data_IF_152930094616
#
_entry.id   IF_152930094616
#
_cell.length_a   1.000
_cell.length_b   1.000
_cell.length_c   1.000
_cell.angle_alpha   90.00
_cell.angle_beta   90.00
_cell.angle_gamma   90.00
#
_symmetry.space_group_name_H-M   'P 1'
#
loop_
_entity.id
_entity.type
_entity.pdbx_description
1 polymer ?
#
# COMPACT_ATOMS: atom_id res chain seq x y z
N UNK A 1 5.75 -25.51 -23.41
CA UNK A 1 4.79 -24.32 -23.87
C UNK A 1 3.85 -23.77 -23.57
N UNK A 2 2.42 -24.91 -23.59
CA UNK A 2 1.08 -24.25 -22.41
C UNK A 2 1.60 -24.53 -21.24
N UNK A 3 2.05 -25.31 -20.76
CA UNK A 3 2.22 -25.11 -19.42
C UNK A 3 3.52 -23.63 -18.61
N UNK A 4 4.07 -23.04 -19.56
CA UNK A 4 4.70 -21.90 -19.51
C UNK A 4 3.64 -20.70 -19.23
N UNK A 5 2.97 -20.76 -19.95
CA UNK A 5 1.82 -19.59 -19.81
C UNK A 5 0.73 -19.66 -18.80
N UNK A 6 0.59 -20.76 -18.15
CA UNK A 6 -0.57 -20.59 -17.12
C UNK A 6 0.52 -20.34 -15.89
N UNK A 7 1.44 -20.20 -15.49
CA UNK A 7 2.67 -19.58 -14.25
C UNK A 7 2.98 -17.98 -14.34
N UNK A 8 2.34 -17.78 -15.06
CA UNK A 8 2.55 -16.11 -15.53
C UNK A 8 1.84 -15.30 -14.92
N UNK A 9 0.22 -15.57 -15.10
CA UNK A 9 -1.22 -15.04 -14.23
C UNK A 9 -1.58 -15.72 -13.15
N UNK A 10 -0.50 -15.98 -12.16
CA UNK A 10 -1.01 -15.86 -10.85
C UNK A 10 -0.11 -14.47 -10.47
N UNK A 11 -0.35 -13.71 -9.68
CA UNK A 11 0.03 -12.18 -9.20
C UNK A 11 0.79 -12.68 -7.73
N UNK A 12 1.54 -13.14 -7.90
CA UNK A 12 2.25 -13.63 -6.98
C UNK A 12 3.01 -11.85 -6.68
N UNK A 13 2.51 -11.29 -5.77
CA UNK A 13 2.95 -9.85 -5.17
C UNK A 13 4.82 -9.89 -5.16
N UNK A 14 5.75 -9.66 -6.04
CA UNK A 14 7.20 -9.57 -5.56
C UNK A 14 7.27 -9.28 -4.11
N UNK A 15 7.80 -9.72 -3.06
CA UNK A 15 8.86 -8.95 -2.26
C UNK A 15 9.76 -8.23 -2.42
N UNK A 16 9.75 -7.31 -2.26
CA UNK A 16 10.66 -6.02 -2.76
C UNK A 16 12.32 -7.10 -2.68
N UNK A 17 13.00 -6.53 -3.49
CA UNK A 17 14.47 -7.07 -3.06
C UNK A 17 15.41 -6.11 -1.79
N UNK A 18 15.88 -7.20 -0.72
CA UNK A 18 16.49 -6.38 -0.22
C UNK A 18 15.62 -6.36 1.50
N UNK A 19 14.85 -7.29 1.42
CA UNK A 19 13.65 -7.60 2.51
C UNK A 19 14.13 -8.85 2.94
N UNK A 20 15.17 -9.60 1.90
CA UNK A 20 15.27 -11.35 2.56
C UNK A 20 16.62 -10.77 2.01
N UNK A 21 17.52 -11.19 3.17
CA UNK A 21 19.02 -11.61 2.76
C UNK A 21 19.26 -13.01 2.18
N UNK A 22 20.70 -13.17 1.74
CA UNK A 22 21.00 -13.95 0.92
C UNK A 22 20.84 -15.60 1.57
N UNK A 23 20.76 -16.09 3.30
CA UNK A 23 20.31 -16.91 3.48
C UNK A 23 18.65 -17.04 3.97
N UNK A 24 17.97 -15.89 3.62
CA UNK A 24 16.41 -16.50 3.42
C UNK A 24 16.07 -15.92 4.28
N UNK A 25 16.71 -14.91 5.40
CA UNK A 25 16.43 -14.47 6.64
C UNK A 25 15.65 -13.04 6.28
N UNK A 26 14.15 -12.87 6.99
CA UNK A 26 13.61 -11.43 6.93
C UNK A 26 14.45 -10.42 7.33
N UNK A 27 14.52 -9.30 6.46
CA UNK A 27 15.58 -7.92 7.07
C UNK A 27 14.86 -7.09 7.69
N UNK A 28 12.91 -6.97 7.27
CA UNK A 28 12.36 -6.24 8.02
C UNK A 28 11.98 -7.18 9.44
N UNK A 29 12.85 -7.08 10.48
CA UNK A 29 12.65 -8.02 11.56
C UNK A 29 11.74 -6.86 12.37
N UNK A 30 10.54 -8.06 13.08
CA UNK A 30 9.62 -6.91 13.98
C UNK A 30 8.44 -6.10 13.19
N UNK A 31 8.57 -6.02 11.72
CA UNK A 31 7.69 -5.03 11.28
C UNK A 31 6.93 -5.93 10.13
N UNK A 32 6.07 -5.78 9.50
CA UNK A 32 5.32 -5.80 8.58
C UNK A 32 5.66 -4.96 7.17
N UNK A 33 6.16 -3.54 7.56
CA UNK A 33 6.00 -2.76 6.32
C UNK A 33 7.48 -1.77 6.77
N UNK A 34 7.54 -0.30 5.85
CA UNK A 34 8.46 0.46 6.96
C UNK A 34 8.06 1.19 7.64
N UNK A 35 8.73 0.91 9.15
CA UNK A 35 8.37 1.16 10.41
C UNK A 35 9.74 2.21 10.75
N UNK A 36 9.73 2.57 12.30
CA UNK A 36 10.58 3.42 12.78
C UNK A 36 12.04 2.55 12.94
N UNK A 37 11.64 0.94 13.21
CA UNK A 37 13.19 1.01 13.22
C UNK A 37 13.67 -0.39 12.35
N UNK A 38 12.53 0.09 11.20
CA UNK A 38 13.08 -0.46 9.28
C UNK A 38 14.80 0.09 9.26
N UNK A 39 15.40 -0.68 8.86
CA UNK A 39 16.70 -0.11 8.60
C UNK A 39 16.55 0.32 7.09
N UNK A 40 18.06 0.91 6.59
CA UNK A 40 18.01 1.54 5.32
C UNK A 40 18.05 0.83 4.14
N UNK A 41 18.25 -0.18 4.20
CA UNK A 41 18.10 -1.58 3.31
C UNK A 41 16.88 -2.12 3.22
N UNK A 42 16.12 -1.94 4.20
CA UNK A 42 14.75 -2.30 4.23
C UNK A 42 13.80 -1.14 3.31
N UNK A 43 13.98 0.35 3.48
CA UNK A 43 13.57 1.14 3.13
C UNK A 43 13.77 1.50 1.70
N UNK A 44 15.50 0.95 1.54
CA UNK A 44 16.06 1.57 0.13
C UNK A 44 15.29 -0.01 -0.78
N UNK A 45 14.97 -1.40 -0.43
CA UNK A 45 14.15 -2.29 -1.29
C UNK A 45 12.72 -1.81 -1.39
N UNK A 46 12.18 -1.07 -0.55
CA UNK A 46 10.90 -1.15 -1.35
C UNK A 46 10.72 0.40 -2.26
N UNK A 47 11.90 1.60 -2.10
CA UNK A 47 11.72 1.74 -3.32
C UNK A 47 12.23 2.01 -4.61
N UNK A 48 13.10 1.09 -4.35
CA UNK A 48 13.51 0.66 -5.60
C UNK A 48 12.51 -0.55 -6.25
N UNK A 49 11.87 -1.28 -5.61
CA UNK A 49 10.74 -1.98 -6.19
C UNK A 49 9.43 -0.82 -6.71
N UNK A 50 8.57 0.10 -5.74
CA UNK A 50 8.14 0.81 -6.54
C UNK A 50 9.22 1.32 -7.35
N UNK A 51 10.10 1.95 -7.72
CA UNK A 51 10.73 2.84 -8.75
C UNK A 51 10.68 1.90 -9.85
N UNK A 52 11.04 0.50 -9.73
CA UNK A 52 10.81 -0.55 -10.84
C UNK A 52 9.62 -0.74 -11.63
N UNK A 53 8.72 -1.04 -10.56
CA UNK A 53 7.07 -1.83 -11.27
C UNK A 53 6.49 -0.50 -11.62
N UNK A 54 7.02 0.80 -11.70
CA UNK A 54 6.27 2.02 -11.60
C UNK A 54 7.00 2.44 -13.56
N UNK A 55 8.13 2.16 -13.41
CA UNK A 55 8.65 1.93 -14.44
C UNK A 55 8.32 0.90 -15.59
N UNK A 56 8.60 0.27 -14.86
CA UNK A 56 7.70 -1.05 -16.29
C UNK A 56 6.16 -0.96 -16.42
N UNK A 57 5.50 -0.60 -15.48
CA UNK A 57 3.82 0.05 -16.15
C UNK A 57 4.49 0.99 -16.73
N UNK A 58 4.30 2.13 -17.07
CA UNK A 58 4.91 3.29 -18.10
C UNK A 58 5.30 2.52 -19.29
N UNK A 59 6.67 1.94 -19.12
CA UNK A 59 6.88 1.39 -20.60
C UNK A 59 6.10 0.68 -21.08
N UNK A 60 5.10 -0.23 -20.74
CA UNK A 60 4.13 -1.39 -20.96
C UNK A 60 3.16 -0.30 -21.55
N UNK A 61 2.42 0.87 -20.73
CA UNK A 61 1.16 1.39 -21.28
C UNK A 61 1.69 2.53 -22.28
N UNK A 62 3.14 2.74 -22.55
CA UNK A 62 3.22 3.86 -23.66
C UNK A 62 3.18 2.81 -24.86
N UNK A 63 3.74 1.59 -24.89
CA UNK A 63 3.28 0.83 -26.47
C UNK A 63 1.69 0.81 -26.70
N UNK A 64 0.48 0.77 -25.53
CA UNK A 64 -0.45 0.54 -26.25
C UNK A 64 -1.27 2.05 -25.99
N UNK A 65 -0.60 2.83 -25.82
CA UNK A 65 -1.53 4.59 -25.93
C UNK A 65 -0.75 4.93 -27.42
N UNK A 66 -2.18 5.07 -28.34
CA UNK A 66 -1.93 6.26 -29.47
C UNK A 66 -1.23 7.50 -29.38
N UNK A 67 -0.39 7.75 -30.03
CA UNK A 67 0.08 8.88 -30.49
C UNK A 67 -0.82 10.30 -30.03
N UNK A 68 -0.51 11.33 -28.97
CA UNK A 68 -1.48 11.75 -28.17
C UNK A 68 -2.10 11.23 -27.29
N UNK A 69 -2.42 10.35 -26.97
CA UNK A 69 -3.55 9.56 -26.24
C UNK A 69 -2.49 9.97 -24.88
N UNK A 70 -3.79 10.03 -23.46
CA UNK A 70 -3.55 10.57 -22.12
C UNK A 70 -3.80 9.36 -21.51
N UNK A 71 -2.64 9.15 -20.20
CA UNK A 71 -3.14 8.32 -19.14
C UNK A 71 -3.68 9.07 -18.22
N UNK A 72 -4.83 8.46 -17.41
CA UNK A 72 -5.02 9.16 -16.39
C UNK A 72 -4.67 8.25 -15.25
N UNK A 73 -3.73 8.63 -14.28
CA UNK A 73 -3.00 6.85 -13.38
C UNK A 73 -3.83 8.11 -11.65
N UNK A 74 -4.39 7.24 -10.95
CA UNK A 74 -4.74 7.29 -9.47
C UNK A 74 -4.51 6.33 -8.46
N UNK A 75 -3.75 6.85 -7.51
CA UNK A 75 -3.36 5.31 -6.87
C UNK A 75 -2.58 6.20 -5.33
N UNK A 76 -2.60 5.41 -3.83
CA UNK A 76 -2.06 6.50 -3.26
C UNK A 76 -0.89 6.62 -3.15
N UNK A 77 -0.38 8.19 -2.77
CA UNK A 77 0.49 9.19 -2.49
C UNK A 77 0.42 9.40 -1.18
N UNK A 78 1.94 10.19 -0.97
CA UNK A 78 1.87 10.97 0.16
C UNK A 78 2.64 12.77 -0.45
N UNK A 79 2.48 13.57 0.66
CA UNK A 79 3.30 14.54 0.48
C UNK A 79 4.48 14.55 1.36
N UNK A 80 4.48 13.65 2.36
CA UNK A 80 5.67 12.90 2.78
C UNK A 80 6.23 11.93 2.47
N UNK A 81 7.59 12.05 2.39
CA UNK A 81 8.31 10.74 2.38
C UNK A 81 7.85 9.71 3.67
N UNK A 82 8.42 8.73 3.20
CA UNK A 82 7.89 7.57 3.94
C UNK A 82 7.09 7.60 4.87
N UNK A 83 5.73 8.20 4.41
CA UNK A 83 4.76 8.22 4.77
C UNK A 83 4.02 6.85 6.03
N UNK A 84 3.55 6.71 6.65
CA UNK A 84 3.43 5.75 7.93
C UNK A 84 2.11 5.52 7.47
N UNK A 85 1.95 3.99 7.22
CA UNK A 85 0.71 3.54 6.82
C UNK A 85 -0.17 2.91 8.02
N UNK A 86 -0.51 3.66 9.04
CA UNK A 86 -0.68 3.04 10.48
C UNK A 86 -1.90 1.87 10.76
N UNK A 87 -2.56 1.49 9.76
CA UNK A 87 -3.85 0.67 9.77
C UNK A 87 -2.62 -1.03 9.86
N UNK A 88 -1.85 -0.68 8.74
CA UNK A 88 -0.39 -1.74 8.43
C UNK A 88 0.39 -1.55 9.48
N UNK A 89 0.76 -0.89 10.48
CA UNK A 89 1.39 -0.91 11.62
C UNK A 89 0.31 -1.35 13.00
N UNK A 90 -1.09 -1.28 12.58
CA UNK A 90 -1.99 -2.21 13.47
C UNK A 90 -1.64 -3.25 13.85
N UNK A 91 -1.92 -3.74 11.97
CA UNK A 91 -1.88 -5.56 11.74
C UNK A 91 -0.50 -5.90 11.97
N UNK A 92 0.43 -5.11 11.57
CA UNK A 92 1.78 -5.65 12.15
C UNK A 92 2.29 -5.99 14.01
N UNK A 93 1.89 -5.08 14.40
CA UNK A 93 1.54 -5.31 16.16
C UNK A 93 0.87 -6.52 16.48
N UNK A 94 -0.49 -6.50 15.99
CA UNK A 94 -1.17 -7.93 16.27
C UNK A 94 -0.25 -8.94 15.63
N UNK A 95 -0.13 -9.10 14.13
CA UNK A 95 0.92 -10.16 13.94
C UNK A 95 2.50 -10.51 15.00
N UNK A 96 2.83 -9.30 15.65
CA UNK A 96 4.01 -9.25 16.27
C UNK A 96 3.86 -10.36 17.40
N UNK A 97 2.79 -9.86 18.34
CA UNK A 97 1.75 -10.19 19.50
C UNK A 97 1.78 -11.65 19.19
N UNK A 98 1.79 -12.55 18.14
CA UNK A 98 1.51 -13.43 17.61
C UNK A 98 2.50 -14.47 16.92
N UNK A 99 4.22 -13.46 17.17
CA UNK A 99 5.31 -14.11 16.44
C UNK A 99 5.15 -14.45 15.32
N UNK A 100 4.32 -14.10 14.33
CA UNK A 100 4.63 -14.13 13.17
C UNK A 100 4.57 -12.91 12.20
N UNK A 101 5.17 -12.26 12.07
CA UNK A 101 5.00 -10.38 11.71
C UNK A 101 6.34 -11.24 10.54
N UNK A 102 7.39 -11.66 10.71
CA UNK A 102 8.32 -11.61 9.45
C UNK A 102 8.11 -12.86 8.94
N UNK A 103 6.79 -13.17 8.56
CA UNK A 103 6.12 -13.42 7.52
C UNK A 103 5.42 -13.58 6.36
N UNK A 104 5.54 -11.89 7.16
CA UNK A 104 4.63 -10.71 5.72
C UNK A 104 5.43 -9.50 5.41
N UNK A 105 5.08 -9.36 4.28
CA UNK A 105 5.83 -7.77 3.96
C UNK A 105 4.72 -7.33 3.22
N UNK A 106 3.62 -5.90 3.58
CA UNK A 106 3.00 -5.08 3.24
C UNK A 106 3.35 -4.93 1.56
N UNK A 107 2.95 -5.27 0.38
CA UNK A 107 3.64 -5.07 -0.59
C UNK A 107 3.09 -3.77 -1.56
N UNK A 108 2.90 -2.75 -0.67
CA UNK A 108 2.46 -1.64 -1.53
C UNK A 108 3.58 -0.48 -0.76
N UNK A 109 3.84 0.60 -1.78
CA UNK A 109 4.71 1.80 -1.39
C UNK A 109 4.06 2.70 -1.57
N UNK A 110 4.09 3.49 -0.37
CA UNK A 110 3.39 4.85 -0.65
C UNK A 110 4.23 5.82 -0.97
N UNK A 111 4.20 6.39 -2.61
CA UNK A 111 5.09 7.28 -3.06
C UNK A 111 4.78 8.88 -3.15
N UNK A 112 6.38 9.72 -2.60
CA UNK A 112 5.98 10.59 -2.76
C UNK A 112 5.60 11.69 -4.40
N UNK A 113 5.21 12.67 -4.03
CA UNK A 113 5.31 13.33 -5.18
C UNK A 113 6.48 13.26 -6.25
N UNK A 114 7.39 13.78 -5.46
CA UNK A 114 9.11 14.06 -5.47
C UNK A 114 9.21 12.75 -6.88
N UNK A 115 9.12 11.27 -6.11
CA UNK A 115 9.27 10.16 -6.36
C UNK A 115 8.79 9.40 -7.67
N UNK A 116 7.52 10.44 -7.70
CA UNK A 116 6.83 9.74 -8.71
C UNK A 116 6.99 10.50 -9.71
N UNK A 117 7.35 11.95 -9.98
CA UNK A 117 8.10 13.02 -10.67
C UNK A 117 9.07 12.47 -11.51
N UNK A 118 10.19 11.85 -10.07
CA UNK A 118 11.68 11.89 -10.81
C UNK A 118 11.30 10.41 -12.13
N UNK A 119 10.72 9.48 -11.49
CA UNK A 119 10.34 7.77 -12.14
C UNK A 119 10.03 8.16 -13.61
N UNK A 120 8.61 9.11 -13.66
CA UNK A 120 8.00 9.74 -14.95
C UNK A 120 9.39 10.56 -16.08
N UNK A 121 9.97 11.40 -15.19
CA UNK A 121 11.07 11.86 -15.77
C UNK A 121 12.24 11.21 -16.54
N UNK A 122 12.74 10.34 -15.48
CA UNK A 122 13.51 9.11 -15.91
C UNK A 122 13.19 8.69 -16.97
N UNK A 123 12.22 7.85 -17.35
CA UNK A 123 11.51 7.29 -18.42
C UNK A 123 11.07 8.07 -19.73
N UNK A 124 11.09 9.43 -19.97
CA UNK A 124 11.25 10.14 -20.72
C UNK A 124 9.75 9.47 -21.61
N UNK A 125 8.96 8.77 -20.99
CA UNK A 125 8.38 8.19 -22.13
C UNK A 125 6.55 9.20 -22.34
N UNK A 126 6.48 9.59 -21.19
CA UNK A 126 5.37 10.79 -20.80
C UNK A 126 5.56 12.59 -20.02
N UNK A 127 4.66 13.43 -20.68
CA UNK A 127 4.84 14.64 -20.23
C UNK A 127 3.63 14.25 -18.94
N UNK A 128 4.30 15.50 -18.02
CA UNK A 128 3.26 15.92 -16.93
C UNK A 128 2.43 17.23 -17.19
N UNK A 129 1.27 16.74 -17.49
CA UNK A 129 0.26 18.35 -17.24
C UNK A 129 -0.24 18.25 -16.40
N UNK A 130 -0.83 16.92 -15.54
CA UNK A 130 -1.25 17.35 -13.78
C UNK A 130 -0.48 16.34 -13.06
N UNK A 131 0.26 16.85 -11.91
CA UNK A 131 0.95 15.69 -10.78
C UNK A 131 0.33 17.06 -9.09
N UNK A 132 -0.58 15.77 -8.29
CA UNK A 132 -1.33 16.59 -7.29
C UNK A 132 -1.10 15.60 -6.38
N UNK A 133 -1.82 15.82 -5.00
CA UNK A 133 -2.13 14.77 -4.30
C UNK A 133 -3.66 15.23 -4.08
N UNK A 134 -4.43 14.81 -3.99
CA UNK A 134 -6.25 14.83 -3.51
C UNK A 134 -6.19 14.34 -2.24
N UNK A 135 -6.27 15.40 -1.68
CA UNK A 135 -6.70 15.31 0.01
C UNK A 135 -8.09 14.87 0.41
N UNK A 136 -8.96 13.52 0.83
CA UNK A 136 -9.78 13.79 0.96
C UNK A 136 -10.34 14.57 2.48
N UNK A 137 -11.25 15.06 2.53
CA UNK A 137 -11.93 16.24 3.72
C UNK A 137 -11.41 15.04 5.28
N UNK A 138 -11.06 15.57 6.02
CA UNK A 138 -10.79 15.15 7.58
C UNK A 138 -12.67 14.06 8.01
N UNK A 139 -13.51 13.91 7.64
CA UNK A 139 -14.97 13.72 7.39
C UNK A 139 -15.40 13.20 6.30
N UNK A 140 -14.87 13.13 5.44
CA UNK A 140 -15.24 12.53 4.45
C UNK A 140 -16.12 11.15 4.09
N UNK A 141 -17.33 10.81 4.07
CA UNK A 141 -18.32 10.23 4.49
C UNK A 141 -18.46 9.75 5.99
N UNK A 142 -18.21 10.61 6.81
CA UNK A 142 -18.87 10.36 7.95
C UNK A 142 -19.30 11.17 8.60
N UNK A 143 -20.45 10.72 9.77
CA UNK A 143 -21.20 11.76 10.09
C UNK A 143 -20.30 11.76 11.70
N UNK A 144 -20.78 13.52 12.56
CA UNK A 144 -21.00 13.90 13.69
C UNK A 144 -20.43 12.47 14.90
N UNK A 145 -20.87 11.68 14.67
CA UNK A 145 -20.96 10.39 15.82
C UNK A 145 -19.73 9.71 15.52
N UNK A 146 -19.13 9.74 14.27
CA UNK A 146 -18.15 8.82 13.60
C UNK A 146 -18.50 7.77 12.87
N UNK A 147 -19.52 7.72 12.85
CA UNK A 147 -20.20 6.32 11.83
C UNK A 147 -20.12 6.69 10.33
N UNK A 148 -20.01 5.44 9.55
CA UNK A 148 -19.93 6.00 7.97
C UNK A 148 -21.52 6.30 7.54
N UNK A 149 -21.41 7.18 6.65
CA UNK A 149 -23.18 8.07 6.35
C UNK A 149 -23.42 6.92 5.58
N UNK A 150 -22.78 5.93 4.74
CA UNK A 150 -23.62 5.07 3.75
C UNK A 150 -23.65 3.73 4.57
N UNK A 151 -23.48 3.55 5.75
CA UNK A 151 -23.48 2.04 6.75
C UNK A 151 -23.29 2.66 7.76
N UNK A 152 -24.90 3.25 8.67
CA UNK A 152 -25.16 3.64 10.10
C UNK A 152 -24.50 2.35 10.98
N UNK A 153 -23.81 2.43 12.14
CA UNK A 153 -23.44 1.80 13.23
C UNK A 153 -22.30 1.07 12.96
N UNK A 154 -21.58 1.22 11.80
CA UNK A 154 -19.75 1.39 11.50
C UNK A 154 -19.14 2.28 11.89
N UNK A 155 -18.52 1.78 13.02
CA UNK A 155 -17.22 3.27 13.44
C UNK A 155 -16.06 3.14 12.40
N UNK A 156 -15.30 4.07 12.67
CA UNK A 156 -14.17 4.49 11.30
C UNK A 156 -13.06 3.25 11.54
N UNK A 157 -12.25 2.60 13.00
CA UNK A 157 -11.11 2.00 13.38
C UNK A 157 -11.98 0.25 12.38
N UNK A 158 -13.62 0.25 12.58
CA UNK A 158 -14.16 -1.72 12.54
C UNK A 158 -13.84 -1.38 10.80
N UNK A 159 -14.51 -0.28 9.97
CA UNK A 159 -14.27 0.50 8.76
C UNK A 159 -12.95 -0.03 8.07
N UNK A 160 -12.02 0.81 8.69
CA UNK A 160 -10.20 0.23 8.15
C UNK A 160 -9.79 -0.88 8.36
N UNK A 161 -10.59 -2.22 9.32
CA UNK A 161 -9.72 -2.58 9.52
C UNK A 161 -10.25 -3.71 8.53
N UNK A 162 -11.95 -3.89 8.52
CA UNK A 162 -12.43 -4.31 7.45
C UNK A 162 -12.13 -4.06 5.88
N UNK A 163 -11.65 -2.74 5.72
CA UNK A 163 -11.23 -2.59 4.22
C UNK A 163 -9.74 -3.04 4.15
N UNK A 164 -8.72 -2.74 5.09
CA UNK A 164 -7.78 -4.01 4.93
C UNK A 164 -7.79 -5.41 4.83
N UNK A 165 -8.63 -6.01 5.56
CA UNK A 165 -9.22 -6.99 5.17
C UNK A 165 -9.56 -7.40 3.88
N UNK A 166 -10.48 -6.85 3.47
CA UNK A 166 -10.74 -7.26 2.04
C UNK A 166 -9.75 -6.90 1.20
N UNK A 167 -8.84 -5.70 1.15
CA UNK A 167 -7.89 -5.64 0.11
C UNK A 167 -6.42 -6.82 0.18
N UNK A 168 -6.26 -7.26 1.30
CA UNK A 168 -5.28 -8.05 1.91
C UNK A 168 -5.65 -9.88 2.07
N UNK A 169 -6.82 -9.86 2.42
CA UNK A 169 -7.35 -11.34 2.18
C UNK A 169 -6.69 -12.48 1.55
N UNK A 170 -5.87 -12.31 -0.25
CA UNK A 170 -5.98 -13.53 -0.82
C UNK A 170 -4.14 -13.47 -0.44
N UNK A 171 -3.55 -12.26 0.11
CA UNK A 171 -1.92 -12.30 0.44
C UNK A 171 -1.92 -12.76 1.61
N UNK A 172 -2.66 -12.62 2.45
CA UNK A 172 -2.29 -13.48 3.89
C UNK A 172 -2.82 -14.45 4.17
N UNK A 173 -3.94 -14.88 3.48
CA UNK A 173 -3.97 -16.35 3.26
C UNK A 173 -2.85 -17.13 2.98
N UNK A 174 -2.41 -17.13 1.92
CA UNK A 174 -1.66 -17.54 1.15
C UNK A 174 -0.30 -18.10 1.84
N UNK A 175 0.11 -16.87 3.13
CA UNK A 175 1.13 -16.37 3.73
C UNK A 175 1.03 -17.26 5.20
N UNK A 176 -0.33 -17.15 5.86
CA UNK A 176 -0.58 -17.47 7.32
C UNK A 176 -1.69 -18.62 7.35
N UNK A 177 -2.37 -18.62 6.06
CA UNK A 177 -3.69 -19.78 6.44
C UNK A 177 -4.74 -18.86 6.61
N UNK A 178 -5.97 -19.06 6.40
CA UNK A 178 -7.41 -18.79 6.75
C UNK A 178 -7.59 -18.42 8.23
N UNK A 179 -7.35 -19.48 9.13
CA UNK A 179 -7.49 -19.72 10.28
C UNK A 179 -7.05 -18.42 11.15
N UNK A 180 -5.64 -18.36 10.24
CA UNK A 180 -4.40 -17.06 11.03
C UNK A 180 -5.06 -15.74 10.68
N UNK A 181 -5.82 -15.58 9.47
CA UNK A 181 -6.29 -14.51 8.92
C UNK A 181 -7.50 -13.93 9.77
N UNK A 182 -8.21 -14.99 9.98
CA UNK A 182 -9.23 -14.72 10.64
C UNK A 182 -8.65 -14.11 12.30
N UNK A 183 -8.28 -14.72 13.05
CA UNK A 183 -7.27 -14.45 14.25
C UNK A 183 -7.16 -12.93 14.56
N UNK A 184 -5.85 -13.00 13.14
CA UNK A 184 -5.06 -11.81 13.07
C UNK A 184 -6.57 -10.35 13.08
N UNK A 185 -7.18 -10.04 12.46
CA UNK A 185 -8.45 -9.29 12.16
C UNK A 185 -8.95 -9.14 12.94
N UNK A 186 -9.34 -10.35 13.98
CA UNK A 186 -10.40 -10.17 15.14
C UNK A 186 -9.52 -9.52 15.83
N UNK A 187 -8.16 -9.45 16.23
CA UNK A 187 -7.52 -8.92 17.27
C UNK A 187 -7.09 -7.22 16.97
N UNK A 188 -6.89 -7.44 15.76
CA UNK A 188 -6.44 -6.14 15.14
C UNK A 188 -7.73 -5.13 15.38
N UNK A 189 -9.18 -5.72 15.11
CA UNK A 189 -10.14 -4.66 15.53
C UNK A 189 -10.11 -4.29 16.88
N UNK A 190 -9.95 -5.14 17.91
CA UNK A 190 -9.86 -4.96 19.58
C UNK A 190 -8.72 -4.07 19.38
N UNK A 191 -7.46 -4.38 19.13
CA UNK A 191 -6.43 -3.71 19.32
C UNK A 191 -6.35 -1.73 18.86
N UNK A 192 -7.25 -1.75 17.51
CA UNK A 192 -7.57 -0.29 17.10
C UNK A 192 -8.60 0.06 18.36
N UNK A 193 -9.62 -0.48 19.03
CA UNK A 193 -10.60 -0.17 19.87
C UNK A 193 -9.46 0.63 21.04
N UNK A 194 -9.01 -0.14 21.47
CA UNK A 194 -8.55 -0.10 22.59
C UNK A 194 -7.05 1.04 22.68
N UNK A 195 -6.64 1.62 21.19
CA UNK A 195 -5.97 2.65 20.99
C UNK A 195 -6.55 3.94 21.23
N UNK A 196 -5.44 4.74 21.79
CA UNK A 196 -5.97 6.37 22.20
C UNK A 196 -6.22 6.94 21.05
N UNK A 197 -7.48 7.69 21.43
CA UNK A 197 -8.10 8.87 20.77
C UNK A 197 -7.57 9.82 19.36
N UNK A 198 -6.00 9.59 19.92
CA UNK A 198 -5.08 10.47 19.00
C UNK A 198 -5.27 9.25 17.70
N UNK A 199 -4.90 8.01 17.95
CA UNK A 199 -5.16 7.28 16.34
C UNK A 199 -6.59 7.36 15.60
N UNK A 200 -7.30 7.89 16.08
CA UNK A 200 -8.53 7.83 15.29
C UNK A 200 -8.30 9.27 14.09
N UNK A 201 -7.57 10.13 14.25
CA UNK A 201 -7.73 11.12 13.52
C UNK A 201 -6.70 10.76 12.46
N UNK A 202 -5.64 9.42 12.73
CA UNK A 202 -4.93 9.00 11.83
C UNK A 202 -4.83 8.23 11.09
N UNK A 203 -5.91 7.53 11.40
CA UNK A 203 -6.76 6.41 10.05
C UNK A 203 -7.49 7.47 9.47
N UNK A 204 -7.37 8.42 8.70
CA UNK A 204 -8.13 9.78 8.40
C UNK A 204 -7.55 8.89 6.78
N UNK A 205 -9.08 8.24 6.25
CA UNK A 205 -9.16 7.91 4.98
C UNK A 205 -8.39 8.54 3.48
N UNK A 206 -8.08 10.08 4.06
CA UNK A 206 -7.66 10.95 3.22
C UNK A 206 -5.84 10.38 2.76
N UNK A 207 -5.28 10.25 3.93
CA UNK A 207 -4.00 9.52 3.74
C UNK A 207 -3.69 8.57 3.12
N UNK A 208 -4.81 7.47 2.60
CA UNK A 208 -4.83 6.69 2.04
C UNK A 208 -5.21 6.71 0.49
N UNK A 209 -6.46 7.79 0.47
CA UNK A 209 -6.92 8.29 -0.94
C UNK A 209 -6.30 9.16 -1.15
N UNK A 210 -5.07 9.68 -1.00
CA UNK A 210 -3.72 10.94 -1.61
C UNK A 210 -4.02 10.21 -3.33
N UNK A 211 -4.89 10.84 -4.14
CA UNK A 211 -4.97 10.61 -5.39
C UNK A 211 -4.35 10.91 -6.98
N UNK A 212 -3.11 10.62 -6.86
CA UNK A 212 -2.85 11.33 -8.06
C UNK A 212 -3.53 11.16 -9.44
N UNK A 213 -3.34 11.88 -10.46
CA UNK A 213 -3.84 12.38 -11.40
C UNK A 213 -2.54 12.75 -12.58
N UNK A 214 -2.24 11.79 -13.26
CA UNK A 214 -1.30 11.82 -14.45
C UNK A 214 -2.01 12.44 -15.62
N UNK A 215 -1.80 13.25 -16.35
CA UNK A 215 -2.05 13.16 -17.92
C UNK A 215 -0.80 13.30 -18.90
N UNK A 216 -0.77 12.47 -19.98
CA UNK A 216 0.61 12.20 -20.46
C UNK A 216 0.52 11.59 -21.77
N UNK A 217 0.35 12.61 -22.66
CA UNK A 217 0.16 12.87 -24.20
C UNK A 217 1.44 11.68 -24.25
N UNK A 218 1.32 10.34 -25.13
CA UNK A 218 2.53 10.02 -25.64
C UNK A 218 3.02 10.79 -26.75
N UNK A 219 4.37 10.58 -26.49
CA UNK A 219 5.13 11.34 -27.58
C UNK A 219 4.87 10.24 -28.81
#
# INVERSE_FOLDING_TARGET
>A
MKMEMEEEERAHQKVPKGLIDENGVALNKGNIYIGEISSLTVRAGYVDQFKTDFETFLKSHSKELILGGSMVLTFPGSDITNASFKIVEVIGLTLADMAREDRVNFPMYIASLDQIRKAIFGEGLFEIRRLEIIKAGKDAGWDDKGERVSSKGIGRGDFMVNYMRAALEALLVAKLGEDVLNEVFGRAVVKEKSSSPSLAFLLNPSSVCDRLKLQAPGL
#
